data_IF_557036709856
#
_entry.id   IF_557036709856
#
_cell.length_a   1.000
_cell.length_b   1.000
_cell.length_c   1.000
_cell.angle_alpha   90.00
_cell.angle_beta   90.00
_cell.angle_gamma   90.00
#
_symmetry.space_group_name_H-M   'P 1'
#
loop_
_entity.id
_entity.type
_entity.pdbx_description
1 polymer ?
#
# COMPACT_ATOMS: atom_id res chain seq x y z
N UNK A 1 -7.48 13.83 14.72
CA UNK A 1 -8.52 12.92 15.01
C UNK A 1 -8.79 12.45 16.79
N UNK A 2 -8.09 12.47 17.49
CA UNK A 2 -8.43 12.57 19.04
C UNK A 2 -9.23 13.64 19.01
N UNK A 3 -9.48 14.66 18.29
CA UNK A 3 -10.31 15.83 18.84
C UNK A 3 -11.53 16.00 17.37
N UNK A 4 -11.60 15.11 16.59
CA UNK A 4 -12.44 15.46 15.75
C UNK A 4 -13.77 14.34 15.94
N UNK A 5 -14.75 14.62 15.76
CA UNK A 5 -16.20 14.12 15.83
C UNK A 5 -16.61 13.30 14.02
N UNK A 6 -17.41 13.14 14.72
CA UNK A 6 -18.62 12.03 12.96
C UNK A 6 -18.72 13.95 12.57
N UNK A 7 -19.45 14.44 13.29
CA UNK A 7 -19.99 15.99 12.81
C UNK A 7 -18.98 16.67 11.96
N UNK A 8 -17.53 16.57 12.61
CA UNK A 8 -16.39 17.58 12.27
C UNK A 8 -16.37 16.80 10.58
N UNK A 9 -16.16 15.28 10.78
CA UNK A 9 -16.00 15.02 9.52
C UNK A 9 -16.27 15.38 8.27
N UNK A 10 -17.78 15.02 8.89
CA UNK A 10 -18.64 15.13 7.62
C UNK A 10 -18.45 17.05 7.22
N UNK A 11 -18.55 18.24 7.54
CA UNK A 11 -18.45 19.18 7.23
C UNK A 11 -16.93 19.23 6.50
N UNK A 12 -15.86 18.35 6.90
CA UNK A 12 -15.04 18.40 6.45
C UNK A 12 -14.91 17.88 4.94
N UNK A 13 -15.76 16.43 4.66
CA UNK A 13 -15.82 16.28 3.33
C UNK A 13 -16.80 16.94 2.63
N UNK A 14 -17.75 18.04 3.16
CA UNK A 14 -18.78 18.63 2.03
C UNK A 14 -17.17 19.80 1.58
N UNK A 15 -16.80 20.37 2.55
CA UNK A 15 -16.16 21.97 1.72
C UNK A 15 -14.62 21.57 1.33
N UNK A 16 -14.45 19.74 1.29
CA UNK A 16 -13.12 19.33 0.31
C UNK A 16 -13.41 18.46 -0.91
N UNK A 17 -15.18 18.61 -1.21
CA UNK A 17 -15.49 18.25 -2.22
C UNK A 17 -15.75 16.56 -2.20
N UNK A 18 -15.89 15.92 -1.38
CA UNK A 18 -16.20 14.56 -1.13
C UNK A 18 -15.25 13.42 -0.20
N UNK A 19 -13.92 13.99 -0.36
CA UNK A 19 -12.76 13.04 0.37
C UNK A 19 -11.93 14.02 1.54
N UNK A 20 -12.22 13.15 2.78
CA UNK A 20 -11.48 13.64 4.00
C UNK A 20 -11.30 12.42 4.63
N UNK A 21 -10.32 12.29 5.31
CA UNK A 21 -9.65 11.68 6.17
C UNK A 21 -9.37 11.89 7.85
N UNK A 22 -9.54 11.03 8.72
CA UNK A 22 -9.15 11.33 9.99
C UNK A 22 -8.05 10.76 9.99
N UNK A 23 -6.75 11.14 10.13
CA UNK A 23 -5.58 10.37 10.45
C UNK A 23 -4.60 11.23 11.36
N UNK A 24 -4.51 10.00 12.38
CA UNK A 24 -3.51 9.78 13.76
C UNK A 24 -2.45 9.85 13.93
N UNK A 25 -1.55 11.03 12.88
CA UNK A 25 0.00 10.94 12.47
C UNK A 25 0.72 10.89 13.24
N UNK A 26 0.67 11.37 14.68
CA UNK A 26 1.14 11.29 15.74
C UNK A 26 1.47 9.54 16.19
N UNK A 27 -0.28 9.26 15.99
CA UNK A 27 -0.28 7.66 16.85
C UNK A 27 0.58 6.88 15.89
N UNK A 28 0.70 7.07 14.16
CA UNK A 28 1.09 6.58 13.57
C UNK A 28 2.62 6.19 13.79
N UNK A 29 2.96 7.32 13.92
CA UNK A 29 4.84 7.51 14.42
C UNK A 29 4.74 6.91 15.57
N UNK A 30 4.39 7.20 17.02
CA UNK A 30 4.44 6.43 17.96
C UNK A 30 4.60 5.14 17.91
N UNK A 31 3.76 4.36 17.32
CA UNK A 31 3.90 3.27 17.18
C UNK A 31 5.01 2.60 16.13
N UNK A 32 4.84 3.25 15.14
CA UNK A 32 6.44 2.79 13.75
C UNK A 32 7.56 3.18 14.76
N UNK A 33 7.96 3.93 15.65
CA UNK A 33 8.92 4.32 16.93
C UNK A 33 9.27 3.16 17.50
N UNK A 34 7.91 2.68 18.68
CA UNK A 34 7.58 1.47 19.31
C UNK A 34 8.10 0.07 18.83
N UNK A 35 7.61 0.03 17.77
CA UNK A 35 7.77 -1.31 16.88
C UNK A 35 9.31 -1.18 16.93
N UNK A 36 9.97 -0.06 15.72
CA UNK A 36 11.49 -0.27 15.42
C UNK A 36 12.34 -0.67 16.90
N UNK A 37 11.45 -0.06 18.05
CA UNK A 37 12.54 -0.45 19.00
C UNK A 37 12.07 -1.98 20.18
N UNK A 38 11.49 -2.40 18.99
CA UNK A 38 10.53 -3.99 19.33
C UNK A 38 10.15 -4.14 20.65
N UNK A 39 9.57 -2.56 20.77
CA UNK A 39 8.32 -2.84 22.12
C UNK A 39 7.18 -3.20 22.50
N UNK A 40 6.69 -3.30 20.67
CA UNK A 40 5.55 -3.24 20.18
C UNK A 40 5.69 -4.41 18.81
N UNK A 41 4.40 -4.98 18.80
CA UNK A 41 4.43 -6.01 17.37
C UNK A 41 3.13 -4.71 16.49
N UNK A 42 3.39 -3.95 15.48
CA UNK A 42 2.39 -3.20 14.72
C UNK A 42 2.72 -2.99 13.44
N UNK A 43 2.15 -3.47 12.60
CA UNK A 43 1.70 -2.91 10.95
C UNK A 43 1.01 -1.86 10.62
N UNK A 44 1.80 -1.31 9.92
CA UNK A 44 0.89 0.05 9.57
C UNK A 44 -0.15 -0.38 8.55
N UNK A 45 -1.30 0.48 9.24
CA UNK A 45 -2.38 0.08 8.84
C UNK A 45 -4.03 -0.79 9.71
N UNK A 46 -3.21 -1.56 10.57
CA UNK A 46 -4.06 -2.32 11.16
C UNK A 46 -4.54 -1.34 12.86
N UNK A 47 -5.63 -1.47 13.00
CA UNK A 47 -6.34 -1.23 14.23
C UNK A 47 -6.17 -1.87 15.19
N UNK A 48 -5.04 -2.43 15.37
CA UNK A 48 -4.65 -2.96 16.59
C UNK A 48 -3.25 -3.07 16.93
N UNK A 49 -2.44 -3.39 17.43
CA UNK A 49 -0.85 -3.80 17.81
C UNK A 49 -0.93 -4.43 19.34
N UNK A 50 0.28 -5.36 19.62
CA UNK A 50 0.66 -6.13 20.73
C UNK A 50 1.58 -5.63 21.41
N UNK A 51 1.68 -5.51 22.84
CA UNK A 51 2.74 -4.97 23.00
C UNK A 51 3.30 -6.57 23.78
N UNK A 52 4.96 -6.48 23.48
CA UNK A 52 6.17 -7.37 22.94
C UNK A 52 6.77 -7.47 24.62
N UNK A 53 7.13 -6.27 25.52
CA UNK A 53 7.70 -6.22 26.34
C UNK A 53 7.14 -5.10 27.23
N UNK A 54 6.06 -5.65 28.07
CA UNK A 54 5.33 -4.52 29.25
C UNK A 54 6.73 -4.22 30.05
N UNK A 55 7.44 -4.72 30.47
CA UNK A 55 8.32 -4.54 31.38
C UNK A 55 9.14 -3.46 31.21
N UNK A 56 9.48 -3.29 29.99
CA UNK A 56 11.04 -2.32 29.19
C UNK A 56 9.53 -1.01 28.93
N UNK A 57 8.75 -0.95 29.30
CA UNK A 57 7.53 0.10 28.86
C UNK A 57 7.44 1.00 30.44
N UNK A 58 8.02 2.45 30.40
CA UNK A 58 7.97 3.77 31.24
C UNK A 58 6.48 4.11 31.71
N UNK A 59 5.78 4.33 32.43
CA UNK A 59 4.59 4.69 32.50
C UNK A 59 4.38 5.74 31.76
N UNK A 60 4.39 7.03 31.21
CA UNK A 60 4.20 7.58 30.49
C UNK A 60 4.07 6.76 28.79
N UNK A 61 5.16 5.59 28.72
CA UNK A 61 5.04 4.68 27.51
C UNK A 61 3.76 4.42 27.39
N UNK A 62 3.56 3.60 28.58
CA UNK A 62 2.60 2.57 28.67
C UNK A 62 0.85 3.31 28.71
N UNK A 63 0.80 4.49 29.16
CA UNK A 63 -0.47 5.41 29.16
C UNK A 63 -0.38 6.21 27.57
N UNK A 64 0.74 6.40 27.05
CA UNK A 64 0.71 6.48 25.62
C UNK A 64 -0.12 5.67 24.45
N UNK A 65 0.66 4.57 24.94
CA UNK A 65 -0.04 3.33 23.74
C UNK A 65 -1.21 2.74 24.40
N UNK A 66 -2.00 2.65 25.30
CA UNK A 66 -3.07 2.64 26.01
C UNK A 66 -4.47 3.47 25.18
N UNK A 67 -3.73 4.92 25.19
CA UNK A 67 -4.84 6.11 24.48
C UNK A 67 -4.46 5.58 22.94
N UNK A 68 -3.86 5.20 22.55
CA UNK A 68 -3.15 5.14 20.98
C UNK A 68 -4.71 3.86 20.59
N UNK A 69 -3.87 2.60 21.55
CA UNK A 69 -5.04 1.43 21.12
C UNK A 69 -6.28 2.00 21.51
N UNK A 70 -7.48 2.72 22.32
CA UNK A 70 -8.77 3.12 22.03
C UNK A 70 -8.94 4.32 20.80
N UNK A 71 -7.75 4.81 20.49
CA UNK A 71 -8.34 5.45 19.20
C UNK A 71 -7.93 4.68 18.21
N UNK A 72 -7.27 3.73 17.98
CA UNK A 72 -7.04 2.79 16.84
C UNK A 72 -8.30 1.56 16.52
N UNK A 73 -9.11 1.33 17.66
CA UNK A 73 -10.41 0.68 17.69
C UNK A 73 -12.03 1.33 17.34
N UNK A 74 -11.81 2.77 17.68
CA UNK A 74 -12.88 3.57 17.03
C UNK A 74 -12.53 3.98 16.10
N UNK A 75 -11.04 4.15 15.26
CA UNK A 75 -11.11 4.49 13.99
C UNK A 75 -10.83 3.49 13.11
N UNK A 76 -10.76 2.57 13.13
CA UNK A 76 -10.45 1.18 12.99
C UNK A 76 -8.38 1.72 11.77
N UNK A 77 -7.55 1.67 12.57
CA UNK A 77 -6.75 2.12 12.24
C UNK A 77 -6.34 4.02 12.33
N UNK A 78 -4.97 4.02 12.27
CA UNK A 78 -4.47 5.61 12.02
C UNK A 78 -4.93 6.34 11.41
N UNK A 79 -5.33 6.17 10.53
CA UNK A 79 -5.90 6.51 9.03
C UNK A 79 -5.00 6.79 7.94
N UNK A 80 -3.75 6.82 8.18
CA UNK A 80 -2.32 7.25 7.07
C UNK A 80 -2.40 6.31 6.43
N UNK A 81 -2.35 5.13 6.65
CA UNK A 81 -3.12 4.09 5.26
C UNK A 81 -4.15 4.48 4.25
N UNK A 82 -5.02 4.85 5.15
CA UNK A 82 -6.12 5.41 4.37
C UNK A 82 -6.58 6.48 3.52
N UNK A 83 -5.34 7.38 4.06
CA UNK A 83 -5.38 8.26 3.28
C UNK A 83 -4.52 8.48 2.08
N UNK A 84 -3.70 7.79 2.15
CA UNK A 84 -2.43 7.31 0.88
C UNK A 84 -3.30 6.27 0.18
N UNK A 85 -4.14 5.19 -0.01
CA UNK A 85 -4.95 4.48 -0.60
C UNK A 85 -6.07 5.23 -1.39
N UNK A 86 -6.84 6.04 -0.65
CA UNK A 86 -8.08 7.37 -1.13
C UNK A 86 -7.24 8.07 -1.98
N UNK A 87 -5.92 8.70 -1.75
CA UNK A 87 -4.97 9.32 -2.43
C UNK A 87 -4.65 8.84 -4.11
N UNK A 88 -4.25 7.90 -3.95
CA UNK A 88 -3.73 6.68 -4.73
C UNK A 88 -5.14 6.74 -5.52
N UNK A 89 -5.68 5.63 -5.22
CA UNK A 89 -6.95 4.98 -5.76
C UNK A 89 -8.25 5.56 -6.49
N UNK A 90 -8.58 6.91 -5.49
CA UNK A 90 -9.83 7.37 -5.60
C UNK A 90 -9.32 9.12 -6.34
N UNK A 91 -8.09 9.39 -5.91
CA UNK A 91 -8.17 10.99 -6.89
C UNK A 91 -6.92 10.81 -8.08
N UNK A 92 -5.92 9.86 -7.68
CA UNK A 92 -5.13 9.77 -8.85
C UNK A 92 -5.26 8.71 -10.02
N UNK A 93 -6.39 7.22 -9.39
CA UNK A 93 -7.16 6.86 -10.46
C UNK A 93 -5.84 5.67 -11.05
N UNK A 94 -5.31 5.45 -9.28
CA UNK A 94 -3.99 4.61 -10.07
C UNK A 94 -4.72 2.94 -9.66
N UNK A 95 -3.69 2.47 -10.33
CA UNK A 95 -3.99 0.68 -10.10
C UNK A 95 -2.53 0.14 -9.87
N UNK A 96 -2.56 -0.91 -9.36
CA UNK A 96 -1.08 -1.26 -8.60
C UNK A 96 -1.06 -2.83 -9.30
N UNK A 97 0.19 -2.86 -10.02
CA UNK A 97 0.74 -4.13 -10.76
C UNK A 97 1.88 -4.88 -10.67
N UNK A 98 2.31 -5.73 -10.35
CA UNK A 98 3.63 -6.57 -9.85
C UNK A 98 4.48 -7.14 -11.34
N UNK A 99 5.27 -6.38 -11.52
CA UNK A 99 6.01 -7.14 -12.63
C UNK A 99 7.15 -8.26 -12.36
N UNK A 100 7.27 -9.48 -12.58
CA UNK A 100 7.78 -10.96 -11.75
C UNK A 100 9.00 -11.38 -13.32
N UNK A 101 9.75 -11.91 -13.11
CA UNK A 101 10.98 -12.39 -13.65
C UNK A 101 10.21 -14.14 -14.06
N UNK A 102 10.05 -14.49 -12.71
CA UNK A 102 9.57 -16.10 -12.50
C UNK A 102 8.13 -16.04 -12.61
N UNK A 103 7.34 -16.39 -13.17
CA UNK A 103 5.99 -16.68 -13.13
C UNK A 103 5.48 -17.85 -12.13
N UNK A 104 6.28 -19.20 -11.65
CA UNK A 104 6.01 -20.15 -10.78
C UNK A 104 6.02 -19.39 -9.19
N UNK A 105 7.21 -18.54 -9.22
CA UNK A 105 8.00 -18.37 -8.29
C UNK A 105 7.51 -16.96 -7.56
N UNK A 106 7.11 -16.60 -8.64
CA UNK A 106 6.35 -14.39 -8.42
C UNK A 106 7.87 -13.93 -8.07
N UNK A 107 8.73 -14.34 -7.88
CA UNK A 107 10.60 -13.38 -7.96
C UNK A 107 11.02 -12.96 -8.95
N UNK A 108 12.24 -11.78 -8.53
CA UNK A 108 13.12 -11.26 -9.42
C UNK A 108 14.07 -12.58 -9.65
N UNK A 109 14.96 -12.05 -10.79
CA UNK A 109 15.82 -12.52 -10.54
C UNK A 109 17.19 -13.13 -9.68
N UNK A 110 17.33 -12.25 -7.89
CA UNK A 110 17.58 -12.19 -7.12
C UNK A 110 16.62 -13.26 -6.01
N UNK A 111 15.71 -13.78 -6.81
CA UNK A 111 14.75 -14.46 -5.86
C UNK A 111 13.79 -14.30 -4.87
N UNK A 112 13.49 -12.58 -5.03
CA UNK A 112 12.56 -12.31 -3.90
C UNK A 112 11.45 -11.81 -4.67
N UNK A 113 10.46 -12.11 -3.61
CA UNK A 113 8.72 -12.74 -4.26
C UNK A 113 8.41 -11.32 -3.99
N UNK A 114 7.88 -10.79 -5.22
CA UNK A 114 6.86 -9.68 -5.50
C UNK A 114 8.00 -8.32 -5.31
N UNK A 115 9.07 -8.37 -6.23
CA UNK A 115 10.36 -7.64 -5.63
C UNK A 115 9.71 -6.16 -5.39
N UNK A 116 8.74 -5.30 -6.42
CA UNK A 116 8.53 -4.10 -6.80
C UNK A 116 6.85 -4.32 -7.15
N UNK A 117 6.34 -3.47 -6.44
CA UNK A 117 4.71 -2.85 -6.72
C UNK A 117 5.02 -1.42 -7.74
N UNK A 118 3.87 -1.50 -8.47
CA UNK A 118 4.14 -0.40 -9.52
C UNK A 118 2.58 0.24 -9.23
N UNK A 119 2.55 1.67 -9.05
CA UNK A 119 1.41 2.07 -8.92
C UNK A 119 1.45 3.03 -10.53
N UNK A 120 0.66 2.56 -11.50
CA UNK A 120 0.25 2.75 -12.65
C UNK A 120 -1.05 3.74 -13.07
N UNK A 121 -1.56 4.27 -13.93
CA UNK A 121 -2.56 5.19 -14.21
C UNK A 121 -3.52 3.87 -14.86
N UNK A 122 -4.64 4.01 -14.54
CA UNK A 122 -5.92 3.42 -14.64
C UNK A 122 -6.05 3.27 -16.31
N UNK A 123 -6.09 2.15 -17.31
CA UNK A 123 -5.95 2.12 -18.91
C UNK A 123 -4.12 2.08 -18.87
N UNK A 124 -3.35 2.17 -18.35
CA UNK A 124 -2.06 1.23 -18.50
C UNK A 124 -1.42 0.22 -19.23
N UNK A 125 -0.90 0.16 -20.57
CA UNK A 125 -1.31 -1.33 -20.85
C UNK A 125 0.14 -2.36 -21.08
N UNK A 126 0.35 -3.28 -20.96
CA UNK A 126 1.12 -4.23 -20.43
C UNK A 126 2.87 -3.82 -21.35
N UNK A 127 2.38 -3.19 -22.27
CA UNK A 127 3.94 -3.07 -22.67
C UNK A 127 4.32 -1.56 -22.32
N UNK A 128 2.97 -0.19 -21.66
CA UNK A 128 3.07 0.52 -20.84
C UNK A 128 3.85 0.30 -19.33
N UNK A 129 3.77 -1.01 -19.14
CA UNK A 129 4.12 -1.18 -17.65
C UNK A 129 6.09 -1.26 -18.31
N UNK A 130 6.11 -2.48 -19.28
CA UNK A 130 7.50 -2.54 -19.66
C UNK A 130 8.10 -1.33 -19.76
N UNK A 131 7.99 -0.47 -20.14
CA UNK A 131 8.23 0.83 -20.20
C UNK A 131 8.26 1.19 -19.34
N UNK A 132 7.98 1.07 -17.78
CA UNK A 132 7.80 1.80 -16.89
C UNK A 132 8.87 1.20 -16.27
N UNK A 133 9.52 -0.35 -16.23
CA UNK A 133 10.12 -0.98 -15.49
C UNK A 133 11.33 -1.01 -16.12
N UNK A 134 11.68 -0.80 -17.62
CA UNK A 134 12.74 -0.44 -18.29
C UNK A 134 12.59 0.16 -20.06
N UNK A 135 13.43 0.85 -20.15
CA UNK A 135 13.00 1.24 -21.33
C UNK A 135 12.78 0.13 -22.53
N UNK A 136 13.94 -0.10 -22.97
CA UNK A 136 14.60 -1.22 -23.45
C UNK A 136 13.52 -2.64 -23.29
N UNK A 137 12.85 -2.80 -22.06
CA UNK A 137 11.52 -3.98 -22.14
C UNK A 137 10.58 -3.26 -22.86
N UNK A 138 10.64 -2.32 -22.87
CA UNK A 138 9.13 -1.60 -23.66
C UNK A 138 9.22 -1.47 -25.00
N UNK A 139 10.71 -1.31 -25.27
CA UNK A 139 11.00 -1.46 -27.06
C UNK A 139 11.13 -2.64 -27.97
N UNK A 140 11.97 -3.26 -27.02
CA UNK A 140 12.03 -4.69 -27.27
C UNK A 140 10.69 -6.06 -26.81
N UNK A 141 9.37 -5.15 -26.22
CA UNK A 141 8.37 -6.09 -25.92
C UNK A 141 7.90 -7.22 -26.75
N UNK A 142 7.44 -8.06 -26.64
CA UNK A 142 7.00 -9.27 -27.62
C UNK A 142 5.59 -9.14 -27.04
N UNK A 143 5.51 -9.64 -25.31
CA UNK A 143 3.91 -9.97 -25.12
C UNK A 143 4.54 -10.25 -23.59
N UNK A 144 3.19 -10.59 -22.49
CA UNK A 144 3.49 -10.85 -21.54
C UNK A 144 2.51 -11.95 -21.40
N UNK A 145 2.83 -11.91 -19.55
CA UNK A 145 2.20 -13.55 -19.08
C UNK A 145 1.79 -12.96 -18.08
N UNK A 146 -0.10 -12.91 -17.98
CA UNK A 146 -0.57 -12.38 -16.99
C UNK A 146 -0.63 -13.78 -15.83
N UNK A 147 -0.05 -13.64 -14.70
CA UNK A 147 0.28 -15.44 -13.76
C UNK A 147 -0.82 -15.42 -13.04
N UNK A 148 -1.77 -14.64 -12.89
CA UNK A 148 -3.08 -15.06 -12.31
C UNK A 148 -3.95 -15.66 -12.89
N UNK A 149 -3.97 -15.39 -14.09
CA UNK A 149 -4.59 -15.88 -15.10
C UNK A 149 -4.25 -17.34 -16.33
N UNK A 150 -2.88 -17.16 -16.36
CA UNK A 150 -2.17 -17.96 -16.90
C UNK A 150 -2.56 -18.12 -18.71
N UNK A 151 -2.33 -16.85 -18.80
CA UNK A 151 -2.48 -15.87 -20.19
C UNK A 151 -1.52 -15.12 -20.74
N UNK A 152 -1.10 -15.48 -22.05
CA UNK A 152 -0.29 -14.89 -22.64
C UNK A 152 -1.49 -13.30 -22.98
N UNK A 153 -0.64 -12.13 -22.90
CA UNK A 153 -1.48 -10.80 -23.13
C UNK A 153 -0.47 -10.17 -24.12
N UNK A 154 -1.08 -9.60 -24.75
CA UNK A 154 -0.52 -8.57 -25.63
C UNK A 154 0.02 -7.64 -25.43
N UNK A 155 0.83 -6.67 -26.27
CA UNK A 155 1.07 -5.06 -25.81
C UNK A 155 -0.09 -4.00 -25.51
N UNK A 156 -1.04 -4.60 -25.76
CA UNK A 156 -2.76 -3.47 -25.91
C UNK A 156 -3.61 -4.24 -24.31
N UNK A 157 -2.88 -5.20 -24.34
CA UNK A 157 -3.65 -5.51 -22.76
C UNK A 157 -3.78 -4.88 -21.67
N UNK A 158 -4.82 -3.96 -21.39
CA UNK A 158 -5.13 -3.05 -20.39
C UNK A 158 -5.12 -3.96 -18.96
N UNK A 159 -3.89 -3.49 -18.22
CA UNK A 159 -4.04 -3.64 -16.94
C UNK A 159 -5.14 -3.63 -15.65
N UNK A 160 -5.09 -4.71 -14.71
CA UNK A 160 -6.21 -4.76 -13.80
C UNK A 160 -5.00 -4.36 -12.57
N UNK A 161 -6.50 -4.12 -11.73
CA UNK A 161 -5.34 -3.52 -10.24
C UNK A 161 -5.36 -5.09 -9.84
N UNK A 162 -4.09 -5.56 -9.16
CA UNK A 162 -3.46 -6.89 -8.66
C UNK A 162 -2.72 -7.69 -9.92
N UNK A 163 -2.93 -7.35 -11.30
CA UNK A 163 -1.92 -7.71 -11.89
C UNK A 163 -0.43 -8.30 -11.67
N UNK A 164 -0.47 -9.73 -12.23
CA UNK A 164 1.34 -10.33 -11.95
C UNK A 164 1.50 -10.26 -12.95
N UNK A 165 2.59 -10.08 -13.61
CA UNK A 165 2.76 -9.70 -14.85
C UNK A 165 4.13 -9.92 -15.01
N UNK A 166 4.53 -11.35 -16.41
CA UNK A 166 6.00 -11.72 -16.57
C UNK A 166 6.72 -10.78 -17.95
N UNK A 167 7.35 -10.57 -18.06
CA UNK A 167 7.26 -9.33 -19.65
C UNK A 167 8.37 -10.59 -20.21
N UNK A 168 7.79 -10.82 -21.53
CA UNK A 168 8.89 -10.99 -22.39
C UNK A 168 9.34 -10.27 -23.43
N UNK A 169 10.41 -9.94 -23.22
CA UNK A 169 10.87 -9.39 -24.50
C UNK A 169 12.10 -9.96 -25.38
N UNK A 170 12.55 -9.76 -26.58
CA UNK A 170 14.03 -9.56 -27.33
C UNK A 170 15.07 -9.32 -26.66
N UNK A 171 16.17 -10.38 -26.07
CA UNK A 171 17.43 -10.12 -25.82
C UNK A 171 18.59 -9.70 -26.56
#
# INVERSE_FOLDING_TARGET
ADLADDAVLERLTEAAGGIAVLTMAEGELALKRAAKANLVDYHPGDDRFSILEPSKLNPNQARALSKIAGSLQRLQGTGVQRCLEKAAYELLDLIIVYPVEDETKLTDHDGRVLPDAFLVPRGTTARGLAYKVHTDLGESFIRAINVRTHRTVGSDYVLQNNDVLTIVSRK
#
